data_IF_705336903388
#
_entry.id   IF_705336903388
#
_cell.length_a   1.000
_cell.length_b   1.000
_cell.length_c   1.000
_cell.angle_alpha   90.00
_cell.angle_beta   90.00
_cell.angle_gamma   90.00
#
_symmetry.space_group_name_H-M   'P 1'
#
loop_
_entity.id
_entity.type
_entity.pdbx_description
1 polymer ?
#
# COMPACT_ATOMS: atom_id res chain seq x y z
N UNK A 1 -30.96 -29.54 9.10
CA UNK A 1 -30.10 -30.11 7.83
C UNK A 1 -28.53 -29.70 8.16
N UNK A 2 -27.82 -29.63 8.90
CA UNK A 2 -26.24 -28.90 9.36
C UNK A 2 -25.48 -30.00 8.27
N UNK A 3 -25.01 -29.46 7.81
CA UNK A 3 -24.12 -30.00 7.00
C UNK A 3 -22.84 -28.53 6.40
N UNK A 4 -21.97 -28.71 7.42
CA UNK A 4 -20.66 -28.65 7.18
C UNK A 4 -19.62 -28.71 8.35
N UNK A 5 -19.43 -29.94 8.16
CA UNK A 5 -18.36 -30.06 9.34
C UNK A 5 -16.85 -29.61 8.80
N UNK A 6 -16.40 -28.82 9.15
CA UNK A 6 -14.73 -28.36 8.66
C UNK A 6 -14.07 -29.24 9.31
N UNK A 7 -13.38 -30.22 8.22
CA UNK A 7 -12.08 -31.45 9.22
C UNK A 7 -11.07 -30.38 9.40
N UNK A 8 -11.09 -30.72 11.23
CA UNK A 8 -9.96 -30.45 11.73
C UNK A 8 -8.68 -29.92 10.99
N UNK A 9 -7.86 -28.93 10.69
CA UNK A 9 -7.00 -29.08 10.21
C UNK A 9 -5.63 -29.93 10.63
N UNK A 10 -5.44 -30.80 10.08
CA UNK A 10 -3.98 -31.54 10.37
C UNK A 10 -3.04 -30.95 10.21
N UNK A 11 -2.11 -30.70 11.15
CA UNK A 11 -0.87 -30.06 11.41
C UNK A 11 0.36 -30.55 11.17
N UNK A 12 0.49 -30.41 9.70
CA UNK A 12 1.34 -31.32 8.97
C UNK A 12 2.00 -30.11 7.90
N UNK A 13 1.51 -29.09 7.58
CA UNK A 13 2.19 -27.91 7.37
C UNK A 13 2.98 -26.85 7.36
N UNK A 14 4.78 -26.34 6.63
CA UNK A 14 5.56 -25.86 7.69
C UNK A 14 4.84 -24.90 9.10
N UNK A 15 5.05 -25.39 10.13
CA UNK A 15 4.65 -24.88 11.54
C UNK A 15 5.05 -23.42 11.86
N UNK A 16 5.68 -22.60 10.39
CA UNK A 16 5.93 -20.87 10.59
C UNK A 16 4.62 -20.03 9.91
N UNK A 17 3.86 -19.38 11.04
CA UNK A 17 3.71 -18.33 10.09
C UNK A 17 4.68 -17.37 9.60
N UNK A 18 4.76 -17.32 8.52
CA UNK A 18 5.37 -16.85 7.06
C UNK A 18 4.85 -15.32 6.75
N UNK A 19 5.31 -14.33 7.49
CA UNK A 19 5.12 -12.87 7.27
C UNK A 19 5.57 -12.86 5.84
N UNK A 20 5.22 -11.62 5.02
CA UNK A 20 5.56 -11.65 3.67
C UNK A 20 5.37 -10.13 3.91
N UNK A 21 5.92 -9.44 2.60
CA UNK A 21 5.71 -8.26 1.67
C UNK A 21 5.16 -8.32 0.66
N UNK A 22 4.27 -7.44 0.19
CA UNK A 22 3.80 -7.45 -1.06
C UNK A 22 3.94 -5.85 -1.37
N UNK A 23 4.62 -5.39 -2.37
CA UNK A 23 4.48 -3.99 -2.97
C UNK A 23 3.81 -3.69 -4.06
N UNK A 24 2.87 -3.11 -4.23
CA UNK A 24 1.62 -1.76 -5.37
C UNK A 24 2.51 -0.97 -5.12
N UNK A 25 3.20 -0.84 -6.69
CA UNK A 25 3.76 0.29 -7.47
C UNK A 25 2.94 0.82 -8.43
N UNK A 26 2.76 2.07 -8.69
CA UNK A 26 2.88 2.85 -9.94
C UNK A 26 2.22 4.31 -9.80
N UNK A 27 2.41 4.60 -10.85
CA UNK A 27 2.17 6.21 -11.03
C UNK A 27 0.82 6.92 -10.26
N UNK A 28 0.79 8.35 -10.57
CA UNK A 28 -0.59 8.61 -9.88
C UNK A 28 -1.51 8.22 -10.20
N UNK A 29 -3.33 8.43 -9.59
CA UNK A 29 -3.96 7.72 -10.16
C UNK A 29 -3.99 6.41 -11.06
N UNK A 30 -2.95 5.35 -10.72
CA UNK A 30 -2.78 4.09 -10.96
C UNK A 30 -3.88 2.85 -10.26
N UNK A 31 -5.08 3.70 -9.33
CA UNK A 31 -5.77 2.78 -8.43
C UNK A 31 -4.79 1.88 -7.33
N UNK A 32 -3.80 2.51 -6.90
CA UNK A 32 -2.94 1.50 -5.79
C UNK A 32 -3.34 1.21 -4.72
N UNK A 33 -4.26 2.69 -3.62
CA UNK A 33 -5.01 2.38 -2.61
C UNK A 33 -5.99 1.24 -2.84
N UNK A 34 -6.64 1.49 -4.19
CA UNK A 34 -7.65 0.40 -3.94
C UNK A 34 -7.18 -0.66 -3.87
N UNK A 35 -6.35 -1.40 -4.71
CA UNK A 35 -5.93 -2.16 -4.73
C UNK A 35 -5.58 -3.26 -3.58
N UNK A 36 -4.73 -1.69 -2.45
CA UNK A 36 -4.23 -2.21 -1.57
C UNK A 36 -5.04 -2.36 -0.56
N UNK A 37 -6.71 -2.05 -0.37
CA UNK A 37 -7.67 -2.16 0.17
C UNK A 37 -8.48 -3.44 0.13
N UNK A 38 -8.21 -4.12 -1.48
CA UNK A 38 -8.81 -5.02 -2.24
C UNK A 38 -8.22 -6.34 -1.54
N UNK A 39 -6.85 -6.35 -1.39
CA UNK A 39 -6.06 -7.34 -0.83
C UNK A 39 -6.46 -7.39 0.32
N UNK A 40 -6.26 -6.01 1.16
CA UNK A 40 -6.53 -6.20 3.21
C UNK A 40 -8.17 -6.72 3.12
N UNK A 41 -8.73 -6.15 2.49
CA UNK A 41 -10.21 -6.85 2.77
C UNK A 41 -10.48 -8.23 2.71
N UNK A 42 -9.72 -9.11 1.36
CA UNK A 42 -9.53 -10.51 1.84
C UNK A 42 -9.16 -10.96 2.36
N UNK A 43 -8.28 -10.53 3.68
CA UNK A 43 -7.99 -11.46 4.74
C UNK A 43 -9.28 -10.73 6.15
N UNK A 44 -9.79 -9.52 5.92
CA UNK A 44 -10.47 -9.07 6.62
C UNK A 44 -11.46 -10.45 6.51
N UNK A 45 -12.45 -10.47 5.76
CA UNK A 45 -13.53 -11.52 5.21
C UNK A 45 -12.89 -12.63 5.88
N UNK A 46 -11.82 -13.10 5.51
CA UNK A 46 -11.11 -14.64 6.29
C UNK A 46 -11.32 -14.22 7.68
N UNK A 47 -11.67 -13.38 8.13
CA UNK A 47 -11.29 -12.71 9.75
C UNK A 47 -10.42 -12.93 10.40
N UNK A 48 -9.49 -12.50 9.34
CA UNK A 48 -7.52 -11.98 9.97
C UNK A 48 -7.92 -10.12 10.62
N UNK A 49 -7.22 -10.41 12.01
CA UNK A 49 -6.97 -8.56 12.09
C UNK A 49 -6.16 -8.02 11.02
N UNK A 50 -7.19 -6.91 11.02
CA UNK A 50 -6.38 -6.29 9.90
C UNK A 50 -5.94 -4.65 10.09
N UNK A 51 -4.55 -3.72 9.79
CA UNK A 51 -4.94 -2.40 10.06
C UNK A 51 -4.45 -1.81 8.42
N UNK A 52 -4.80 -0.89 8.50
CA UNK A 52 -4.32 0.49 7.32
C UNK A 52 -3.99 1.75 8.43
N UNK A 53 -2.39 2.00 7.76
CA UNK A 53 -1.74 2.81 8.01
C UNK A 53 -1.68 3.80 6.68
N UNK A 54 -1.79 5.07 7.24
CA UNK A 54 -1.95 6.81 6.24
C UNK A 54 -1.06 7.52 6.45
N UNK A 55 -0.65 7.93 5.59
CA UNK A 55 0.45 9.35 5.85
C UNK A 55 -0.82 10.21 6.25
N UNK A 56 -0.09 11.01 7.51
CA UNK A 56 -0.57 12.16 8.11
C UNK A 56 -0.90 13.22 7.10
N UNK A 57 0.30 13.80 6.65
CA UNK A 57 0.54 15.41 6.07
C UNK A 57 -0.35 14.47 4.18
N UNK A 58 -0.61 13.55 3.90
CA UNK A 58 -1.21 13.70 2.72
C UNK A 58 -2.30 14.07 2.67
N UNK A 59 -2.74 15.45 2.69
CA UNK A 59 -4.08 15.84 2.48
C UNK A 59 -4.74 16.16 1.17
N UNK A 60 -4.52 15.78 -0.05
CA UNK A 60 -4.23 16.08 -1.46
C UNK A 60 -6.26 15.71 -1.28
N UNK A 61 -6.29 14.36 -0.86
CA UNK A 61 -8.04 13.89 -1.00
C UNK A 61 -8.57 14.07 0.61
N UNK A 62 -7.98 14.83 1.56
CA UNK A 62 -8.79 14.54 2.77
C UNK A 62 -10.34 15.26 3.06
N UNK A 63 -10.88 16.30 2.10
CA UNK A 63 -12.06 16.90 2.50
C UNK A 63 -13.46 15.64 1.32
N UNK A 64 -13.01 14.59 0.54
CA UNK A 64 -13.83 13.82 0.22
C UNK A 64 -13.85 12.41 -0.14
N UNK A 65 -13.01 11.76 0.58
CA UNK A 65 -13.09 10.20 0.49
C UNK A 65 -14.43 9.80 1.20
N UNK A 66 -14.95 9.77 0.06
CA UNK A 66 -16.49 9.82 0.08
C UNK A 66 -16.99 8.46 0.96
N UNK A 67 -17.55 8.89 2.13
CA UNK A 67 -18.18 8.15 2.99
C UNK A 67 -19.65 7.08 2.09
N UNK A 68 -19.67 7.24 0.78
CA UNK A 68 -20.45 6.25 0.00
C UNK A 68 -19.99 4.46 -0.17
N UNK A 69 -18.55 4.44 0.45
CA UNK A 69 -18.48 2.84 0.61
C UNK A 69 -18.32 3.07 2.10
N UNK A 70 -20.02 2.09 2.32
CA UNK A 70 -19.76 1.81 3.74
C UNK A 70 -19.14 0.54 4.19
N UNK A 71 -17.81 0.27 3.79
CA UNK A 71 -17.23 -0.80 4.25
C UNK A 71 -15.80 -0.28 4.48
N UNK A 72 -15.59 1.09 4.59
CA UNK A 72 -13.80 1.38 4.66
C UNK A 72 -13.33 0.97 6.31
N UNK A 73 -12.93 0.31 6.67
CA UNK A 73 -11.67 -0.28 7.18
C UNK A 73 -10.88 1.33 8.11
N UNK A 74 -11.15 1.52 9.30
CA UNK A 74 -10.35 2.60 9.40
C UNK A 74 -9.07 2.45 9.98
N UNK A 75 -8.37 3.69 8.86
CA UNK A 75 -7.05 3.48 8.68
C UNK A 75 -6.16 4.58 9.64
N UNK A 76 -5.31 4.12 10.19
CA UNK A 76 -4.40 4.97 11.60
C UNK A 76 -3.47 5.87 10.91
N UNK A 77 -3.97 7.24 10.62
CA UNK A 77 -2.94 8.17 10.38
C UNK A 77 -1.40 7.86 10.93
N UNK A 78 -0.12 8.22 10.48
CA UNK A 78 0.99 8.26 10.85
C UNK A 78 2.07 8.73 10.36
N UNK A 79 3.12 9.63 10.62
CA UNK A 79 4.01 9.94 9.80
C UNK A 79 5.33 9.18 9.92
N UNK A 80 5.67 8.43 11.16
CA UNK A 80 6.50 7.68 11.37
C UNK A 80 5.67 5.89 11.54
N UNK A 81 6.15 4.62 10.67
CA UNK A 81 6.00 3.66 10.85
C UNK A 81 5.53 2.78 12.63
N UNK A 82 7.08 3.63 12.96
CA UNK A 82 7.47 2.74 14.53
C UNK A 82 6.28 3.52 15.53
N UNK A 83 5.66 5.05 15.07
CA UNK A 83 4.89 5.75 15.24
C UNK A 83 3.11 4.57 16.36
N UNK A 84 3.22 3.99 15.27
CA UNK A 84 1.79 2.69 15.54
C UNK A 84 2.46 1.44 15.36
N UNK A 85 3.91 1.26 15.73
CA UNK A 85 3.99 -0.08 16.22
C UNK A 85 3.51 -1.13 16.98
N UNK A 86 2.99 -0.65 18.36
CA UNK A 86 2.29 -1.23 19.38
C UNK A 86 0.98 -1.75 18.51
N UNK A 87 -0.06 -1.17 17.26
CA UNK A 87 -1.09 -1.05 16.70
C UNK A 87 -0.38 -2.42 16.11
N UNK A 88 0.28 -2.44 15.21
CA UNK A 88 0.77 -2.95 14.25
C UNK A 88 0.76 -4.13 14.84
N UNK A 89 1.60 -4.76 16.02
CA UNK A 89 2.06 -5.42 17.02
C UNK A 89 0.74 -6.34 17.02
N UNK A 90 -0.37 -5.95 17.40
CA UNK A 90 -1.77 -6.68 17.63
C UNK A 90 -2.81 -6.99 16.44
N UNK A 91 -1.81 -6.99 15.15
CA UNK A 91 -2.92 -7.48 13.77
C UNK A 91 -1.79 -8.43 13.32
N UNK A 92 -2.60 -8.94 12.34
CA UNK A 92 -2.00 -9.87 11.12
C UNK A 92 -1.57 -9.40 10.21
N UNK A 93 -2.40 -8.68 9.99
CA UNK A 93 -2.05 -8.01 7.87
C UNK A 93 -2.28 -6.14 8.24
N UNK A 94 -0.86 -6.10 7.90
CA UNK A 94 -0.57 -4.37 7.57
C UNK A 94 -0.66 -4.18 6.33
N UNK A 95 -1.86 -3.25 5.83
CA UNK A 95 -1.56 -2.46 4.57
C UNK A 95 -1.13 -1.11 4.99
N UNK A 96 -0.34 -0.37 4.31
CA UNK A 96 0.45 0.80 4.27
C UNK A 96 0.34 1.70 3.03
N UNK A 97 -0.50 2.25 2.69
CA UNK A 97 -0.50 3.54 1.71
C UNK A 97 0.13 4.70 1.60
N UNK A 98 0.66 4.77 0.48
CA UNK A 98 1.59 6.36 0.47
C UNK A 98 3.31 5.96 1.20
N UNK A 99 3.34 4.36 0.61
CA UNK A 99 4.59 4.08 1.18
C UNK A 99 5.84 4.72 1.25
N UNK A 100 5.67 5.68 -0.04
CA UNK A 100 7.06 6.53 -0.04
C UNK A 100 7.37 7.33 0.52
N UNK A 101 6.48 8.01 1.58
CA UNK A 101 6.08 9.11 2.23
C UNK A 101 7.35 8.74 3.87
N UNK A 102 7.02 7.32 4.23
CA UNK A 102 7.47 6.98 5.33
C UNK A 102 8.97 6.47 5.15
N UNK A 103 9.66 7.29 6.08
CA UNK A 103 11.00 7.24 5.73
C UNK A 103 11.38 5.86 6.31
N UNK A 104 10.68 5.13 7.83
CA UNK A 104 11.11 4.04 8.20
C UNK A 104 10.32 2.94 7.61
N UNK A 105 9.99 2.97 6.09
CA UNK A 105 9.28 1.69 5.74
C UNK A 105 9.97 0.42 5.62
N UNK A 106 11.09 0.44 5.43
CA UNK A 106 11.88 -0.73 4.90
C UNK A 106 12.20 -1.36 6.45
N UNK A 107 12.69 -0.58 7.02
CA UNK A 107 13.02 -1.48 8.47
C UNK A 107 11.61 -2.14 9.36
N UNK A 108 10.69 -1.37 9.13
CA UNK A 108 9.04 -1.64 9.66
C UNK A 108 8.88 -2.72 8.63
N UNK A 109 8.80 -2.65 7.56
CA UNK A 109 8.31 -3.52 6.58
C UNK A 109 8.94 -4.71 7.01
N UNK A 110 10.40 -5.04 7.19
CA UNK A 110 10.87 -6.45 7.18
C UNK A 110 10.99 -6.69 8.78
N UNK A 111 10.86 -6.33 9.57
CA UNK A 111 10.56 -6.51 11.36
C UNK A 111 9.22 -7.18 10.92
N UNK A 112 8.30 -6.39 10.94
CA UNK A 112 6.89 -6.81 10.87
C UNK A 112 6.74 -8.26 9.84
N UNK A 113 7.41 -8.41 8.52
CA UNK A 113 7.43 -9.66 8.29
C UNK A 113 8.00 -10.97 9.09
N UNK A 114 9.19 -10.75 9.10
CA UNK A 114 10.10 -11.73 10.31
C UNK A 114 9.39 -11.84 11.95
N UNK A 115 8.76 -10.84 12.10
CA UNK A 115 7.59 -11.35 13.07
C UNK A 115 6.58 -12.16 12.59
N UNK A 116 6.50 -12.62 11.47
CA UNK A 116 5.21 -13.48 10.91
C UNK A 116 4.12 -13.02 10.65
N UNK A 117 4.17 -11.16 9.99
CA UNK A 117 3.29 -10.61 9.12
C UNK A 117 2.83 -10.38 8.31
N UNK A 118 2.18 -9.96 7.58
CA UNK A 118 1.47 -9.53 6.23
C UNK A 118 1.68 -8.34 5.74
N UNK A 119 2.41 -7.70 5.24
CA UNK A 119 2.91 -6.34 4.82
C UNK A 119 2.51 -6.21 3.66
N UNK A 120 1.16 -5.16 3.66
CA UNK A 120 1.47 -4.90 1.75
C UNK A 120 1.05 -3.01 1.69
N UNK A 121 2.10 -2.77 0.99
CA UNK A 121 2.92 -1.32 0.74
C UNK A 121 2.39 -0.93 -0.42
N UNK A 122 1.73 0.36 -0.95
CA UNK A 122 0.97 0.99 -1.46
C UNK A 122 1.48 2.13 -1.40
N UNK A 123 2.18 2.13 -3.35
CA UNK A 123 3.40 3.45 -3.10
C UNK A 123 4.14 3.57 -4.65
N UNK A 124 3.90 5.05 -4.90
CA UNK A 124 4.64 5.62 -6.37
C UNK A 124 6.17 5.16 -5.98
N UNK A 125 6.62 4.52 -7.54
CA UNK A 125 8.07 4.23 -7.37
C UNK A 125 9.04 5.00 -8.16
N UNK A 126 8.20 6.58 -8.49
CA UNK A 126 9.25 7.55 -9.16
C UNK A 126 8.63 8.68 -8.70
N UNK A 127 9.51 10.13 -8.82
CA UNK A 127 8.89 11.32 -8.64
C UNK A 127 8.74 11.78 -10.23
N UNK A 128 8.08 12.99 -10.30
CA UNK A 128 7.68 13.35 -11.46
C UNK A 128 8.77 13.48 -12.80
N UNK A 129 10.35 13.58 -12.01
CA UNK A 129 11.44 13.48 -12.64
C UNK A 129 11.55 12.30 -12.97
N UNK A 130 11.07 11.11 -12.57
CA UNK A 130 11.22 9.79 -13.04
C UNK A 130 12.43 9.08 -12.40
N UNK A 131 12.78 9.87 -11.04
CA UNK A 131 13.83 9.39 -10.18
C UNK A 131 13.52 8.36 -9.02
N UNK A 132 14.32 7.74 -8.45
CA UNK A 132 13.26 6.89 -7.49
C UNK A 132 12.91 7.68 -6.09
N UNK A 133 11.77 7.69 -5.57
CA UNK A 133 11.02 8.43 -4.58
C UNK A 133 10.89 7.96 -3.32
N UNK A 134 11.76 8.61 -2.23
CA UNK A 134 12.25 7.88 -0.66
C UNK A 134 13.41 6.91 -0.89
N UNK A 135 12.92 5.79 0.12
CA UNK A 135 13.42 4.88 -0.32
C UNK A 135 12.91 3.42 -0.59
N UNK A 136 11.50 3.45 -1.13
CA UNK A 136 10.74 2.48 -1.29
C UNK A 136 11.37 1.63 -2.18
N UNK A 137 12.05 2.08 -3.54
CA UNK A 137 12.57 1.16 -4.07
C UNK A 137 13.49 -0.21 -3.61
N UNK A 138 14.07 0.32 -1.76
CA UNK A 138 14.84 -0.49 -0.86
C UNK A 138 13.62 -1.55 -0.80
N UNK A 139 12.55 -2.04 -0.72
CA UNK A 139 11.85 -2.86 -0.47
C UNK A 139 12.06 -3.77 -1.22
N UNK A 140 12.27 -3.70 -2.97
CA UNK A 140 12.47 -4.39 -3.37
C UNK A 140 13.40 -6.34 -3.71
N UNK A 141 14.03 -5.82 -3.33
CA UNK A 141 15.11 -7.32 -3.11
C UNK A 141 14.28 -7.76 -1.44
N UNK A 142 13.10 -7.71 -0.85
CA UNK A 142 13.09 -7.68 0.34
C UNK A 142 11.60 -8.36 0.41
N UNK A 143 11.24 -8.79 -0.95
CA UNK A 143 9.53 -8.30 -1.30
C UNK A 143 9.27 -10.13 -2.05
N UNK A 144 8.36 -10.57 -1.50
CA UNK A 144 7.89 -11.79 -2.14
C UNK A 144 7.05 -11.60 -3.13
N UNK A 145 6.22 -10.36 -3.59
CA UNK A 145 4.91 -10.31 -4.56
C UNK A 145 5.39 -8.59 -4.93
N UNK A 146 5.77 -8.44 -6.10
CA UNK A 146 5.33 -6.94 -6.50
C UNK A 146 4.25 -6.83 -7.84
N UNK A 147 3.92 -5.58 -8.10
CA UNK A 147 3.07 -4.95 -9.30
C UNK A 147 3.12 -3.84 -9.49
N UNK A 148 3.91 -2.92 -10.75
CA UNK A 148 3.65 -1.95 -10.93
C UNK A 148 2.10 -1.55 -11.76
N UNK A 149 1.41 -1.22 -11.14
CA UNK A 149 -0.31 -0.85 -11.85
C UNK A 149 0.07 0.26 -12.92
N UNK A 150 -0.31 0.30 -14.13
CA UNK A 150 -0.36 1.34 -15.08
C UNK A 150 -1.86 2.03 -15.19
N UNK A 151 -1.55 3.78 -15.35
CA UNK A 151 -2.77 4.16 -15.28
C UNK A 151 -2.98 4.48 -16.91
N UNK A 152 -3.91 5.45 -17.30
CA UNK A 152 -4.20 6.19 -18.55
C UNK A 152 -3.94 7.08 -18.69
N UNK A 153 -3.02 7.63 -19.70
CA UNK A 153 -2.33 8.78 -20.18
C UNK A 153 -3.27 9.52 -20.40
N UNK A 154 -3.58 11.02 -20.04
CA UNK A 154 -4.17 12.03 -19.96
C UNK A 154 -4.24 13.32 -21.47
N UNK A 155 -2.95 12.40 -21.79
CA UNK A 155 -3.23 13.38 -23.06
C UNK A 155 -3.05 12.26 -24.22
N UNK A 156 -2.87 11.19 -24.36
CA UNK A 156 -2.61 10.31 -25.63
C UNK A 156 -4.01 9.04 -25.44
N UNK A 157 -4.02 8.83 -24.01
CA UNK A 157 -5.21 7.71 -23.84
C UNK A 157 -4.54 5.94 -24.15
N UNK A 158 -3.41 6.24 -23.80
CA UNK A 158 -2.65 5.41 -23.92
C UNK A 158 -2.15 4.71 -22.69
N UNK A 159 -1.17 3.19 -22.39
CA UNK A 159 -0.70 2.87 -20.99
C UNK A 159 -0.04 4.06 -20.59
N UNK A 160 -0.25 4.66 -19.20
CA UNK A 160 0.82 5.61 -18.52
C UNK A 160 1.50 5.23 -17.40
N UNK A 161 3.00 4.71 -17.39
CA UNK A 161 3.51 4.49 -16.65
C UNK A 161 3.93 5.56 -15.47
N UNK A 162 4.31 6.94 -15.89
CA UNK A 162 4.80 7.63 -14.67
C UNK A 162 3.50 9.11 -14.85
N UNK A 163 4.16 9.94 -13.94
CA UNK A 163 3.72 10.92 -13.66
C UNK A 163 3.96 11.80 -13.80
N UNK A 164 3.58 12.99 -14.51
CA UNK A 164 3.85 14.53 -14.56
C UNK A 164 3.46 15.59 -14.17
N UNK A 165 4.35 16.48 -13.57
CA UNK A 165 4.15 17.81 -13.29
C UNK A 165 3.39 18.74 -13.78
N UNK A 166 2.50 19.48 -13.65
CA UNK A 166 1.77 20.40 -14.60
C UNK A 166 2.05 22.17 -14.42
N UNK A 167 3.34 22.47 -13.37
CA UNK A 167 3.40 23.61 -12.82
C UNK A 167 5.22 23.62 -12.23
N UNK A 168 5.23 24.87 -12.76
CA UNK A 168 6.74 25.69 -11.90
C UNK A 168 7.08 26.02 -10.86
N UNK A 169 6.36 25.73 -9.94
CA UNK A 169 6.49 26.18 -8.32
C UNK A 169 7.63 25.13 -7.65
N UNK A 170 8.55 25.59 -7.20
CA UNK A 170 9.62 24.77 -6.38
C UNK A 170 9.34 24.20 -5.11
N UNK A 171 7.71 24.38 -5.00
CA UNK A 171 7.33 23.85 -3.62
C UNK A 171 6.62 22.33 -4.10
N UNK A 172 6.87 21.36 -3.37
CA UNK A 172 6.24 20.13 -3.03
C UNK A 172 5.19 19.69 -2.60
N UNK A 173 4.13 20.16 -2.39
CA UNK A 173 3.28 20.20 -1.03
C UNK A 173 1.61 20.17 -1.91
N UNK A 174 1.18 20.88 -3.17
CA UNK A 174 -0.14 20.55 -3.59
C UNK A 174 0.42 20.37 -5.03
N UNK A 175 0.92 19.16 -5.97
CA UNK A 175 0.76 19.03 -7.55
C UNK A 175 -0.34 18.77 -8.45
N UNK A 176 -1.06 19.36 -9.05
CA UNK A 176 -2.01 18.64 -10.13
C UNK A 176 -0.92 17.67 -10.97
N UNK A 177 -0.97 16.60 -11.10
CA UNK A 177 0.03 15.52 -11.84
C UNK A 177 -1.00 15.27 -12.85
N UNK A 178 -0.62 14.66 -13.80
CA UNK A 178 -0.89 13.92 -14.93
C UNK A 178 -0.57 12.61 -15.08
N UNK A 179 -0.72 11.94 -16.16
CA UNK A 179 -0.26 10.60 -16.53
C UNK A 179 0.48 10.78 -17.76
N UNK A 180 1.66 10.36 -17.65
CA UNK A 180 2.28 10.36 -19.31
C UNK A 180 2.93 8.70 -20.00
N UNK A 181 2.91 8.69 -20.72
CA UNK A 181 3.79 7.51 -21.59
C UNK A 181 5.30 7.61 -21.52
N UNK A 182 5.96 6.86 -22.30
CA UNK A 182 7.04 7.16 -22.88
C UNK A 182 7.12 8.32 -24.27
N UNK A 183 7.70 9.12 -24.31
CA UNK A 183 8.33 9.57 -25.21
C UNK A 183 8.01 8.88 -26.76
#
# INVERSE_FOLDING_TARGET
MNCINVPTMLPSSPSKVRGQIQVILGPMFSRKSTELMHRVQRFQIAQYKCLVIKYTKDTRYSKNFSTHDQNTMEALPACLLWDVAQNALAVTVIGIDEGQFFPDIVEFSETMANAGKTIIVAALDGTFQRKALGNILNLMPLTESMVKLIAVCMECFREAAYTKRLGMEKESRVQISILHCLP
#
